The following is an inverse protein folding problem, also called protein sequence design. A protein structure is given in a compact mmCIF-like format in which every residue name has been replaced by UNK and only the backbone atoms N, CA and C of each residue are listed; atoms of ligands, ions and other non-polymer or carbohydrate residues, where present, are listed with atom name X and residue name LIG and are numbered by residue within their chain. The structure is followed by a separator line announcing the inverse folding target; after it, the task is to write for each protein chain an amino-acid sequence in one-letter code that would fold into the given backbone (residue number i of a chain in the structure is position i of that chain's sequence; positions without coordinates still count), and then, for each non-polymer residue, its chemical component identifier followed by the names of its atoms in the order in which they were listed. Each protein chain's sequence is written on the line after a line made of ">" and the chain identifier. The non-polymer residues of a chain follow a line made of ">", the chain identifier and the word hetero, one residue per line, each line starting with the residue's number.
data_IF_011060626165
#
_entry.id   IF_011060626165
#
_cell.length_a   1.000
_cell.length_b   1.000
_cell.length_c   1.000
_cell.angle_alpha   90.00
_cell.angle_beta   90.00
_cell.angle_gamma   90.00
#
_symmetry.space_group_name_H-M   'P 1'
#
loop_
_entity.id
_entity.type
_entity.pdbx_description
1 polymer ?
#
# COMPACT_ATOMS: atom_id res chain seq x y z
N UNK A 1 11.55 -2.68 2.13
CA UNK A 1 11.17 -2.10 3.06
C UNK A 1 9.41 -1.98 3.04
N UNK A 2 8.23 -1.83 3.62
CA UNK A 2 7.10 -1.48 3.42
C UNK A 2 6.72 -0.07 3.55
N UNK A 3 5.13 0.17 3.33
CA UNK A 3 4.78 1.40 3.16
C UNK A 3 4.68 2.15 4.01
N UNK A 4 4.57 2.08 5.01
CA UNK A 4 4.83 2.40 6.49
C UNK A 4 5.90 2.70 6.34
N UNK A 5 7.09 2.29 5.97
CA UNK A 5 8.22 3.31 5.19
C UNK A 5 9.02 4.04 4.36
N UNK A 6 7.58 3.72 3.82
CA UNK A 6 8.16 4.88 2.52
C UNK A 6 7.85 6.33 2.45
N UNK A 7 8.18 7.23 1.53
CA UNK A 7 8.73 8.76 2.30
C UNK A 7 7.05 9.04 1.44
N UNK A 8 6.13 10.42 2.09
CA UNK A 8 5.27 10.36 1.56
C UNK A 8 5.87 11.16 0.37
N UNK A 9 5.01 11.31 -0.87
CA UNK A 9 5.12 12.55 -2.11
C UNK A 9 5.89 11.60 -3.14
N UNK A 10 6.74 10.24 -2.24
CA UNK A 10 7.32 9.74 -3.66
C UNK A 10 6.39 8.25 -4.50
N UNK A 11 6.98 8.07 -5.65
CA UNK A 11 6.19 6.73 -6.13
C UNK A 11 7.03 5.25 -6.14
N UNK A 12 6.50 4.60 -5.63
CA UNK A 12 7.09 3.44 -5.67
C UNK A 12 6.69 2.29 -6.25
N UNK A 13 7.26 1.18 -6.63
CA UNK A 13 6.58 -0.11 -7.40
C UNK A 13 6.62 -0.94 -6.31
N UNK A 14 5.29 -1.28 -6.17
CA UNK A 14 4.72 -2.71 -5.63
C UNK A 14 6.09 -4.39 -5.87
N UNK A 15 6.60 -4.81 -4.85
CA UNK A 15 7.59 -6.24 -5.11
C UNK A 15 6.64 -7.26 -4.79
N UNK A 16 6.13 -6.82 -3.48
CA UNK A 16 4.79 -8.33 -3.61
C UNK A 16 3.99 -7.58 -1.89
N UNK A 17 3.08 -8.64 -1.82
CA UNK A 17 1.99 -8.01 -0.56
C UNK A 17 2.56 -9.33 0.47
N UNK A 18 3.44 -9.52 1.33
CA UNK A 18 3.72 -10.02 2.32
C UNK A 18 2.59 -10.54 3.59
N UNK A 19 1.73 -11.56 3.52
CA UNK A 19 0.76 -11.01 4.04
C UNK A 19 0.24 -13.06 4.21
N UNK A 20 -0.06 -13.34 5.75
CA UNK A 20 -0.51 -15.06 5.53
C UNK A 20 -2.27 -14.83 5.84
N UNK A 21 -2.50 -13.36 5.91
CA UNK A 21 -4.13 -13.16 5.94
C UNK A 21 -4.16 -13.62 4.32
N UNK A 22 -5.23 -14.33 3.93
CA UNK A 22 -6.02 -14.29 2.53
C UNK A 22 -6.85 -13.49 1.96
N UNK A 23 -7.56 -12.80 3.03
CA UNK A 23 -8.88 -11.95 3.25
C UNK A 23 -7.98 -10.21 3.06
N UNK A 24 -7.01 -10.10 3.81
CA UNK A 24 -6.00 -8.79 3.62
C UNK A 24 -5.80 -8.91 2.23
N UNK A 25 -4.93 -9.93 1.57
CA UNK A 25 -4.28 -10.32 0.61
C UNK A 25 -5.25 -10.35 -1.19
N UNK A 26 -6.51 -10.36 -0.42
CA UNK A 26 -7.85 -10.09 -1.45
C UNK A 26 -8.22 -8.42 -1.52
N UNK A 27 -8.20 -8.39 -0.25
CA UNK A 27 -8.44 -6.88 -0.34
C UNK A 27 -7.66 -5.65 -1.00
N UNK A 28 -6.35 -6.01 -1.00
CA UNK A 28 -5.41 -5.25 -1.19
C UNK A 28 -5.39 -5.31 -2.94
N UNK A 29 -5.49 -6.56 -3.42
CA UNK A 29 -5.77 -7.07 -4.57
C UNK A 29 -7.20 -6.32 -5.35
N UNK A 30 -7.82 -6.22 -5.20
CA UNK A 30 -9.55 -5.58 -5.47
C UNK A 30 -8.88 -3.79 -5.07
N UNK A 31 -7.88 -2.98 -5.05
CA UNK A 31 -7.19 -2.10 -4.97
C UNK A 31 -6.40 -1.53 -5.95
N UNK A 32 -5.87 -2.71 -6.37
CA UNK A 32 -5.32 -2.64 -7.66
C UNK A 32 -3.36 -2.57 -7.01
N UNK A 33 -3.28 -3.18 -5.55
CA UNK A 33 -2.06 -3.64 -5.06
C UNK A 33 -1.89 -4.89 -5.38
N UNK A 34 -0.88 -4.69 -6.39
CA UNK A 34 -0.05 -6.24 -6.70
C UNK A 34 1.09 -5.69 -7.57
N UNK A 35 1.72 -7.25 -7.19
CA UNK A 35 3.30 -7.17 -7.84
C UNK A 35 3.63 -6.17 -9.43
N UNK A 36 4.55 -5.35 -8.92
CA UNK A 36 4.70 -4.46 -10.93
C UNK A 36 3.88 -3.35 -10.48
N UNK A 37 2.93 -3.01 -9.78
CA UNK A 37 2.19 -2.11 -10.12
C UNK A 37 2.71 -0.71 -8.83
N UNK A 38 2.72 0.54 -9.44
CA UNK A 38 3.41 1.70 -9.10
C UNK A 38 1.88 2.26 -7.47
N UNK A 39 2.79 2.81 -6.61
CA UNK A 39 1.65 3.32 -5.73
C UNK A 39 2.47 4.50 -4.92
N UNK A 40 1.88 5.32 -4.78
CA UNK A 40 2.30 6.65 -4.37
C UNK A 40 1.65 7.11 -3.00
N UNK A 41 2.59 6.98 -1.62
CA UNK A 41 2.28 7.72 -0.73
C UNK A 41 1.98 9.17 -0.60
N UNK A 42 0.13 9.30 -0.27
CA UNK A 42 0.04 11.03 -0.48
C UNK A 42 0.59 11.48 1.01
N UNK A 43 -0.03 11.06 1.98
CA UNK A 43 0.41 11.35 3.25
C UNK A 43 0.38 10.17 4.16
N UNK A 44 1.01 10.38 5.74
CA UNK A 44 1.32 9.41 6.47
C UNK A 44 0.17 10.23 7.68
N UNK A 45 -0.45 9.07 8.48
CA UNK A 45 -1.74 9.82 9.00
C UNK A 45 -1.17 8.88 10.54
N UNK A 46 -2.07 9.08 11.86
CA UNK A 46 -1.74 8.55 12.90
C UNK A 46 -2.52 7.13 12.40
N UNK A 47 -1.94 5.98 12.48
CA UNK A 47 -2.71 4.65 12.49
C UNK A 47 -3.01 4.55 10.92
N UNK A 48 -1.96 5.10 10.16
CA UNK A 48 -1.58 4.59 8.39
C UNK A 48 -1.41 5.40 7.67
N UNK A 49 -1.46 5.60 6.13
CA UNK A 49 -1.43 6.47 5.12
C UNK A 49 -2.63 6.56 4.52
N UNK A 50 -2.82 7.54 3.38
CA UNK A 50 -3.30 8.10 2.23
C UNK A 50 -2.27 7.45 1.13
N UNK A 51 -2.83 6.50 0.12
CA UNK A 51 -1.93 6.30 -0.61
C UNK A 51 -3.31 6.38 -1.98
N UNK A 52 -1.94 6.15 -3.20
CA UNK A 52 -2.90 6.75 -4.98
C UNK A 52 -2.06 5.65 -5.14
N UNK A 53 -3.34 4.72 -5.74
CA UNK A 53 -2.78 3.67 -6.90
C UNK A 53 -3.62 3.71 -7.97
N UNK A 54 -3.11 3.61 -9.02
CA UNK A 54 -3.96 3.82 -10.89
C UNK A 54 -4.59 5.17 -10.43
N UNK A 55 -5.71 5.25 -10.60
CA UNK A 55 -6.48 7.05 -10.55
C UNK A 55 -7.34 6.94 -9.71
N UNK A 56 -7.24 6.55 -8.27
CA UNK A 56 -7.93 6.09 -7.06
C UNK A 56 -6.90 6.47 -5.67
N UNK A 57 -7.76 7.24 -4.68
CA UNK A 57 -7.03 7.14 -3.14
C UNK A 57 -7.52 6.45 -2.48
N UNK A 58 -6.86 5.97 -1.67
CA UNK A 58 -7.21 5.03 -0.82
C UNK A 58 -6.69 5.79 0.34
N UNK A 59 -7.60 5.51 1.78
CA UNK A 59 -6.59 5.57 3.10
C UNK A 59 -6.63 3.59 3.56
N UNK A 60 -5.25 3.55 3.93
CA UNK A 60 -5.35 2.19 4.49
C UNK A 60 -4.67 2.36 6.09
N UNK A 61 -4.77 1.53 6.64
CA UNK A 61 -4.34 1.14 8.05
C UNK A 61 -3.14 1.05 7.75
N UNK A 62 -2.29 0.93 9.00
CA UNK A 62 -0.82 0.11 9.06
C UNK A 62 -0.37 -1.20 8.64
N UNK A 63 -1.84 -2.16 9.27
CA UNK A 63 -1.65 -2.89 8.81
C UNK A 63 -1.46 -3.85 7.70
N UNK A 64 -2.37 -2.74 6.63
CA UNK A 64 -2.36 -2.95 5.46
C UNK A 64 -1.11 -2.58 4.42
N UNK A 65 -0.71 -1.30 5.17
CA UNK A 65 0.28 -0.99 4.65
C UNK A 65 2.17 -2.02 4.80
N UNK A 66 2.23 -2.19 6.20
CA UNK A 66 3.19 -3.46 6.30
C UNK A 66 3.10 -4.05 5.32
N UNK A 67 1.80 -4.64 5.13
CA UNK A 67 1.90 -5.66 4.03
C UNK A 67 2.29 -5.39 2.36
N UNK A 68 2.46 -4.33 2.78
CA UNK A 68 2.87 -3.47 0.93
C UNK A 68 4.57 -3.56 1.34
N UNK A 69 5.30 -4.60 0.46
CA UNK A 69 6.51 -4.51 -0.57
C UNK A 69 6.70 -3.54 -0.97
N UNK A 70 7.75 -2.65 -0.85
CA UNK A 70 8.41 -2.14 -2.13
C UNK A 70 9.60 -1.72 -2.00
#
# INVERSE_FOLDING_TARGET
>A
MNLVEAKAGEEYIIKEICTDDEELNDFLFTLGCYSGEPITVISHLKGGCVVAIKDSRYNIDNQLAEAIIV
#
